data_IF_550599079380
#
_entry.id   IF_550599079380
#
_cell.length_a   1.000
_cell.length_b   1.000
_cell.length_c   1.000
_cell.angle_alpha   90.00
_cell.angle_beta   90.00
_cell.angle_gamma   90.00
#
_symmetry.space_group_name_H-M   'P 1'
#
loop_
_entity.id
_entity.type
_entity.pdbx_description
1 polymer ?
#
# COMPACT_ATOMS: atom_id res chain seq x y z
N UNK A 1 -11.32 -11.57 -3.55
CA UNK A 1 -10.50 -12.42 -2.63
C UNK A 1 -11.79 -12.80 -1.43
N UNK A 2 -12.12 -11.16 -0.88
CA UNK A 2 -13.01 -11.01 0.23
C UNK A 2 -14.48 -12.47 0.44
N UNK A 3 -15.05 -12.68 -0.32
CA UNK A 3 -16.22 -13.84 -1.16
C UNK A 3 -15.36 -15.19 -1.12
N UNK A 4 -13.94 -15.82 -1.31
CA UNK A 4 -13.44 -16.65 -0.78
C UNK A 4 -12.98 -17.69 0.50
N UNK A 5 -13.77 -18.91 0.38
CA UNK A 5 -13.87 -19.98 1.14
C UNK A 5 -12.62 -20.20 2.12
N UNK A 6 -11.28 -20.03 1.54
CA UNK A 6 -10.20 -20.62 2.07
C UNK A 6 -9.46 -19.72 1.53
N UNK A 7 -8.45 -19.03 1.53
CA UNK A 7 -7.10 -18.31 1.49
C UNK A 7 -5.66 -19.31 1.18
N UNK A 8 -5.24 -19.31 0.51
CA UNK A 8 -3.73 -19.21 0.14
C UNK A 8 -3.28 -18.63 -0.45
N UNK A 9 -1.94 -18.07 0.09
CA UNK A 9 -0.93 -17.44 -0.08
C UNK A 9 0.67 -17.86 -0.45
N UNK A 10 0.63 -17.34 -1.58
CA UNK A 10 2.46 -17.54 -2.15
C UNK A 10 2.94 -16.16 -1.80
N UNK A 11 4.33 -16.20 -1.34
CA UNK A 11 4.86 -15.07 -1.25
C UNK A 11 6.44 -14.95 -1.63
N UNK A 12 7.22 -14.17 -2.45
CA UNK A 12 8.56 -14.62 -2.50
C UNK A 12 8.81 -13.51 -1.24
N UNK A 13 10.21 -13.95 -0.12
CA UNK A 13 10.55 -13.20 0.57
C UNK A 13 11.66 -12.94 0.25
N UNK A 14 12.00 -11.07 0.64
CA UNK A 14 13.10 -10.54 0.38
C UNK A 14 13.12 -9.20 0.60
N UNK A 15 14.11 -8.38 1.04
CA UNK A 15 14.19 -6.79 1.42
C UNK A 15 13.28 -6.38 1.05
N UNK A 16 12.65 -4.75 1.73
CA UNK A 16 12.05 -3.77 1.41
C UNK A 16 12.64 -2.72 2.01
N UNK A 17 12.62 -1.71 1.38
CA UNK A 17 13.22 -0.42 2.19
C UNK A 17 12.62 0.19 3.18
N UNK A 18 11.21 0.38 3.18
CA UNK A 18 10.32 0.99 4.26
C UNK A 18 9.53 0.23 5.50
N UNK A 19 9.60 -1.21 4.98
CA UNK A 19 9.26 -2.06 5.83
C UNK A 19 10.13 -3.38 6.28
N UNK A 20 11.53 -3.22 6.04
CA UNK A 20 12.50 -4.21 6.54
C UNK A 20 12.51 -5.13 5.10
N UNK A 21 11.78 -6.33 5.27
CA UNK A 21 11.51 -6.75 4.32
C UNK A 21 10.07 -7.42 3.88
N UNK A 22 9.82 -8.01 2.98
CA UNK A 22 8.33 -8.47 2.05
C UNK A 22 8.36 -9.69 2.27
N UNK A 23 6.85 -10.64 2.98
CA UNK A 23 7.08 -12.02 3.38
C UNK A 23 5.52 -11.69 2.90
N UNK A 24 4.88 -12.92 3.68
CA UNK A 24 3.42 -13.26 3.93
C UNK A 24 2.33 -12.07 4.37
N UNK A 25 2.99 -11.16 5.52
CA UNK A 25 2.34 -10.69 5.68
C UNK A 25 1.50 -8.93 4.77
N UNK A 26 3.28 -8.75 4.02
CA UNK A 26 2.77 -7.69 3.12
C UNK A 26 2.72 -7.78 1.78
N UNK A 27 2.67 -9.45 1.13
CA UNK A 27 1.81 -9.87 0.40
C UNK A 27 0.11 -10.25 0.31
N UNK A 28 -0.24 -10.40 1.56
CA UNK A 28 -1.37 -9.81 1.52
C UNK A 28 -2.19 -8.84 2.03
N UNK A 29 -1.40 -8.34 3.01
CA UNK A 29 -1.83 -6.63 3.08
C UNK A 29 -1.96 -5.76 2.66
N UNK A 30 -0.47 -5.09 1.56
CA UNK A 30 -0.30 -4.77 0.47
C UNK A 30 -0.93 -5.59 -0.54
N UNK A 31 -0.90 -7.01 -0.99
CA UNK A 31 -1.53 -7.53 -2.60
C UNK A 31 -2.59 -7.23 -2.30
N UNK A 32 -3.44 -7.77 -1.33
CA UNK A 32 -4.95 -7.91 -1.50
C UNK A 32 -5.86 -6.44 -1.28
N UNK A 33 -5.08 -5.35 -1.18
CA UNK A 33 -5.35 -3.89 -1.05
C UNK A 33 -5.76 -3.80 -2.16
N UNK A 34 -7.24 -2.95 -2.23
CA UNK A 34 -7.68 -2.11 -3.29
C UNK A 34 -7.08 -1.09 -3.93
N UNK A 35 -6.70 -0.38 -5.29
CA UNK A 35 -6.01 0.63 -5.37
C UNK A 35 -6.17 2.41 -4.29
N UNK A 36 -7.53 2.09 -3.80
CA UNK A 36 -7.51 3.02 -2.88
C UNK A 36 -7.20 2.49 -1.29
N UNK A 37 -7.03 1.35 -0.77
CA UNK A 37 -6.83 0.76 0.40
C UNK A 37 -4.87 0.98 0.20
N UNK A 38 -4.28 0.33 -0.97
CA UNK A 38 -3.28 0.50 -1.19
C UNK A 38 -2.74 2.15 -0.69
N UNK A 39 -3.55 3.23 -1.24
CA UNK A 39 -3.05 4.54 -1.00
C UNK A 39 -3.45 4.87 0.23
N UNK A 40 -4.28 3.97 0.85
CA UNK A 40 -4.58 4.74 2.81
C UNK A 40 -3.34 4.33 2.59
N UNK A 41 -3.24 2.94 2.71
CA UNK A 41 -1.92 2.46 3.99
C UNK A 41 -0.59 3.16 3.45
N UNK A 42 -0.16 3.63 2.59
CA UNK A 42 0.76 4.54 1.75
C UNK A 42 0.72 6.06 2.51
N UNK A 43 -0.63 6.53 2.84
CA UNK A 43 -0.62 8.01 3.06
C UNK A 43 -1.61 7.91 4.47
N UNK A 44 -0.35 8.74 5.25
CA UNK A 44 -1.05 8.89 7.18
C UNK A 44 -1.10 10.09 7.16
N UNK A 45 -1.64 11.03 6.11
CA UNK A 45 -1.99 12.83 6.32
C UNK A 45 -2.36 12.91 5.16
N UNK A 46 -2.34 14.01 5.35
CA UNK A 46 -2.88 15.22 4.42
C UNK A 46 -2.50 15.60 3.41
N UNK A 47 -3.03 15.41 2.05
CA UNK A 47 -3.15 15.66 0.86
C UNK A 47 -2.37 17.05 0.60
N UNK A 48 -1.64 17.53 -0.27
CA UNK A 48 -1.59 18.71 -0.95
C UNK A 48 -1.48 19.36 -2.52
N UNK A 49 -1.85 20.10 -3.22
CA UNK A 49 -1.91 20.74 -4.32
C UNK A 49 -0.54 21.56 -4.87
N UNK A 50 -0.20 21.32 -5.71
CA UNK A 50 0.65 21.46 -6.31
C UNK A 50 -0.18 22.92 -7.59
N UNK A 51 0.12 23.78 -7.34
CA UNK A 51 -0.51 25.04 -8.40
C UNK A 51 -0.54 25.32 -9.59
N UNK A 52 1.23 24.54 -9.72
CA UNK A 52 1.66 25.16 -11.03
C UNK A 52 1.21 23.95 -12.35
N UNK A 53 1.09 22.62 -11.27
CA UNK A 53 0.64 21.17 -11.99
C UNK A 53 -1.04 21.48 -12.28
N UNK A 54 -1.83 21.97 -10.90
CA UNK A 54 -2.87 21.50 -11.50
C UNK A 54 -3.73 22.51 -12.40
N UNK A 55 -4.37 21.53 -13.39
CA UNK A 55 -5.02 22.12 -14.63
C UNK A 55 -6.53 22.27 -13.86
N UNK A 56 -7.21 22.29 -12.96
CA UNK A 56 -8.46 22.29 -12.68
C UNK A 56 -9.36 21.76 -13.51
N UNK A 57 -8.97 20.27 -13.50
CA UNK A 57 -9.75 19.36 -14.44
C UNK A 57 -10.89 19.08 -14.05
N UNK A 58 -11.38 18.43 -11.87
CA UNK A 58 -12.01 18.35 -11.50
C UNK A 58 -12.29 16.78 -11.38
N UNK A 59 -10.88 15.59 -11.59
CA UNK A 59 -11.23 14.74 -11.09
C UNK A 59 -10.64 14.40 -9.83
N UNK A 60 -10.53 14.66 -9.24
CA UNK A 60 -9.83 14.54 -7.69
C UNK A 60 -11.11 15.29 -6.91
N UNK A 61 -12.04 16.00 -7.35
CA UNK A 61 -13.39 16.05 -6.41
C UNK A 61 -14.49 15.41 -7.05
N UNK A 62 -14.40 14.85 -8.29
CA UNK A 62 -15.19 14.17 -8.53
C UNK A 62 -15.19 12.45 -7.86
N UNK A 63 -13.91 12.31 -7.36
CA UNK A 63 -13.51 11.24 -7.11
C UNK A 63 -13.26 10.84 -4.98
N UNK A 64 -13.63 12.81 -4.67
CA UNK A 64 -13.66 12.37 -3.21
C UNK A 64 -15.00 12.01 -2.58
N UNK A 65 -14.79 11.05 -1.93
CA UNK A 65 -15.89 10.55 -1.07
C UNK A 65 -16.10 11.75 0.22
N UNK A 66 -15.41 12.15 0.38
CA UNK A 66 -15.52 13.34 1.73
C UNK A 66 -16.19 14.77 1.42
N UNK A 67 -15.86 14.96 0.29
CA UNK A 67 -16.57 16.03 -0.55
C UNK A 67 -15.44 17.37 -0.12
N UNK A 68 -14.18 16.90 0.07
CA UNK A 68 -13.11 17.52 0.48
C UNK A 68 -12.33 18.38 0.35
N UNK A 69 -12.91 18.60 -1.59
CA UNK A 69 -11.83 19.38 -2.59
C UNK A 69 -12.87 20.56 -3.39
N UNK A 70 -12.51 21.65 -3.12
CA UNK A 70 -13.01 22.56 -4.03
C UNK A 70 -12.27 23.62 -4.90
N UNK A 71 -12.48 24.47 -5.33
CA UNK A 71 -11.85 25.24 -6.70
C UNK A 71 -11.97 26.34 -6.53
N UNK A 72 -10.85 27.25 -6.00
CA UNK A 72 -10.17 28.41 -5.51
C UNK A 72 -10.34 29.28 -7.16
N UNK A 73 -10.59 30.89 -6.66
CA UNK A 73 -10.54 31.68 -7.91
C UNK A 73 -9.66 31.54 -9.28
N UNK A 74 -8.61 30.70 -9.22
CA UNK A 74 -7.72 30.63 -10.55
C UNK A 74 -8.07 29.11 -10.94
N UNK A 75 -9.16 28.32 -10.25
CA UNK A 75 -9.95 27.31 -10.96
C UNK A 75 -9.12 26.34 -9.87
N UNK A 76 -8.03 26.20 -9.63
CA UNK A 76 -6.72 25.24 -8.67
C UNK A 76 -7.58 24.79 -7.80
N UNK A 77 -7.40 23.23 -7.61
CA UNK A 77 -7.69 22.58 -6.93
C UNK A 77 -7.87 22.78 -5.15
N UNK A 78 -8.24 23.20 -4.26
CA UNK A 78 -8.09 23.40 -2.65
C UNK A 78 -8.54 22.31 -2.24
N UNK A 79 -7.66 21.62 -0.91
CA UNK A 79 -7.84 20.78 0.07
C UNK A 79 -8.70 21.01 1.01
N UNK A 80 -9.49 20.69 1.84
CA UNK A 80 -10.15 21.22 3.14
C UNK A 80 -9.63 20.25 3.71
N UNK A 81 -8.75 20.54 4.84
CA UNK A 81 -7.78 19.72 5.49
C UNK A 81 -8.53 19.06 6.85
N UNK A 82 -10.12 19.53 6.94
CA UNK A 82 -10.41 19.19 7.76
C UNK A 82 -12.00 18.05 7.42
N UNK A 83 -12.17 17.88 6.54
CA UNK A 83 -12.74 17.11 5.98
C UNK A 83 -11.83 15.97 4.94
N UNK A 84 -10.63 16.43 5.13
CA UNK A 84 -9.80 15.36 4.60
C UNK A 84 -9.39 14.25 5.31
N UNK A 85 -9.79 12.88 4.65
CA UNK A 85 -9.28 12.01 5.82
C UNK A 85 -7.76 10.97 4.97
N UNK A 86 -7.34 12.23 4.24
CA UNK A 86 -6.10 11.41 3.97
C UNK A 86 -5.76 10.29 3.07
N UNK A 87 -7.06 9.41 2.47
CA UNK A 87 -7.52 8.24 1.85
C UNK A 87 -6.57 8.06 0.54
N UNK A 88 -6.06 9.29 -0.33
CA UNK A 88 -4.74 9.65 -0.98
C UNK A 88 -5.67 9.41 -2.56
N UNK A 89 -6.76 8.83 -2.73
CA UNK A 89 -7.90 8.63 -3.47
C UNK A 89 -7.47 9.79 -5.23
N UNK A 90 -7.40 10.73 -4.53
CA UNK A 90 -7.35 12.04 -5.10
C UNK A 90 -5.74 12.21 -5.96
N UNK A 91 -4.94 11.79 -5.38
CA UNK A 91 -3.67 11.09 -6.11
C UNK A 91 -3.66 10.66 -7.15
N UNK A 92 -4.25 9.16 -7.07
CA UNK A 92 -4.57 8.22 -8.38
C UNK A 92 -5.34 8.69 -9.22
N UNK A 93 -6.71 9.58 -9.60
CA UNK A 93 -6.92 9.74 -10.11
C UNK A 93 -6.45 11.53 -10.66
N UNK A 94 -5.24 11.96 -10.11
CA UNK A 94 -4.65 13.07 -10.90
C UNK A 94 -3.67 12.66 -12.05
N UNK A 95 -3.96 13.31 -13.08
CA UNK A 95 -2.95 12.52 -14.14
C UNK A 95 -2.02 13.77 -14.66
N UNK A 96 -1.96 14.87 -14.07
CA UNK A 96 -1.09 15.82 -13.55
C UNK A 96 0.19 15.65 -12.76
N UNK A 97 -0.17 14.99 -11.93
CA UNK A 97 0.83 14.53 -10.73
C UNK A 97 0.78 15.87 -10.07
N UNK A 98 -0.46 16.63 -9.69
CA UNK A 98 -0.45 17.90 -9.35
C UNK A 98 -0.71 17.88 -7.86
N UNK A 99 -1.46 16.69 -7.14
CA UNK A 99 -1.67 16.33 -5.74
C UNK A 99 -0.45 15.27 -5.23
N UNK A 100 -0.43 15.43 -3.54
CA UNK A 100 0.97 14.96 -3.52
C UNK A 100 0.45 14.97 -2.19
N UNK A 101 1.16 13.48 -1.55
CA UNK A 101 0.95 13.27 0.05
C UNK A 101 1.98 13.93 0.53
N UNK A 102 1.17 14.72 1.69
CA UNK A 102 2.79 15.97 2.61
C UNK A 102 3.73 14.93 3.64
N UNK A 103 2.96 13.88 4.12
CA UNK A 103 3.58 12.64 4.69
C UNK A 103 3.45 11.89 3.97
N UNK A 104 4.58 10.88 3.41
CA UNK A 104 4.79 9.16 3.37
C UNK A 104 4.96 8.50 4.77
N UNK A 105 4.12 7.75 4.82
CA UNK A 105 3.93 6.97 6.43
C UNK A 105 5.65 6.67 6.74
N UNK A 106 6.12 7.34 7.99
CA UNK A 106 7.35 6.51 8.57
C UNK A 106 6.87 4.78 8.57
N UNK A 107 8.19 4.14 8.44
CA UNK A 107 7.73 2.39 8.37
C UNK A 107 6.78 1.97 9.44
N UNK A 108 7.01 2.44 10.25
CA UNK A 108 6.06 1.98 11.36
C UNK A 108 4.63 1.97 11.22
N UNK A 109 4.67 3.11 10.87
CA UNK A 109 2.66 2.93 10.41
C UNK A 109 2.10 2.50 9.38
N UNK A 110 3.33 2.05 8.36
CA UNK A 110 2.98 1.50 7.10
C UNK A 110 2.25 0.09 7.06
N UNK A 111 3.57 -0.41 8.63
CA UNK A 111 3.36 -1.78 8.63
C UNK A 111 2.47 -2.11 9.56
N UNK A 112 1.97 -1.38 10.51
CA UNK A 112 0.48 -1.20 11.36
C UNK A 112 -0.50 -1.71 10.00
N UNK A 113 -0.48 -0.90 9.41
CA UNK A 113 -1.69 -0.58 8.50
C UNK A 113 -1.54 -1.87 7.46
N UNK A 114 -0.53 -2.38 6.94
CA UNK A 114 -0.48 -3.79 6.15
C UNK A 114 -1.11 -4.94 7.55
N UNK A 115 -0.28 -4.92 8.13
CA UNK A 115 -1.13 -5.82 9.22
C UNK A 115 -2.34 -5.96 9.60
N UNK A 116 -2.65 -4.60 9.88
CA UNK A 116 -4.59 -4.45 10.11
C UNK A 116 -5.42 -5.37 8.22
N UNK A 117 -4.56 -4.65 7.29
CA UNK A 117 -5.34 -5.14 5.91
C UNK A 117 -5.31 -6.92 5.97
N UNK A 118 -3.73 -7.39 6.08
CA UNK A 118 -3.72 -8.45 6.31
C UNK A 118 -4.96 -9.34 7.38
N UNK A 119 -5.26 -8.58 8.70
CA UNK A 119 -6.05 -9.39 9.47
C UNK A 119 -7.41 -8.90 9.08
N UNK A 120 -8.09 -8.15 8.15
CA UNK A 120 -9.19 -8.22 7.77
C UNK A 120 -9.22 -9.13 6.36
N UNK A 121 -8.31 -9.49 5.73
CA UNK A 121 -8.43 -10.13 4.58
C UNK A 121 -8.35 -11.73 4.89
N UNK A 122 -7.86 -11.91 6.36
CA UNK A 122 -7.47 -13.40 6.80
C UNK A 122 -9.00 -13.58 7.58
N UNK A 123 -9.83 -12.71 8.32
CA UNK A 123 -10.88 -12.68 9.28
C UNK A 123 -11.94 -13.96 8.75
N UNK A 124 -12.06 -14.63 9.44
CA UNK A 124 -13.30 -15.39 9.68
C UNK A 124 -13.30 -16.74 8.40
N UNK A 125 -11.94 -16.90 7.77
CA UNK A 125 -12.09 -17.92 6.64
C UNK A 125 -10.20 -18.54 6.84
N UNK A 126 -10.17 -19.98 6.85
CA UNK A 126 -9.38 -20.48 6.70
C UNK A 126 -7.76 -20.15 5.42
N UNK A 127 -6.68 -19.68 6.56
CA UNK A 127 -5.77 -19.70 5.43
C UNK A 127 -4.84 -20.83 5.56
N UNK A 128 -4.06 -20.94 4.58
CA UNK A 128 -2.55 -21.46 4.39
C UNK A 128 -1.37 -20.25 3.35
N UNK A 129 -0.14 -20.42 4.31
CA UNK A 129 0.54 -19.42 3.43
C UNK A 129 2.25 -20.25 3.80
N UNK A 130 2.83 -19.64 2.16
CA UNK A 130 3.92 -20.25 1.84
C UNK A 130 5.16 -19.37 1.18
N UNK A 131 5.51 -19.27 2.08
CA UNK A 131 7.08 -18.13 1.89
C UNK A 131 8.25 -18.91 0.66
N UNK A 132 8.57 -18.51 -0.16
CA UNK A 132 9.65 -18.45 -1.12
C UNK A 132 11.00 -17.77 -0.52
N UNK A 133 11.94 -18.64 0.16
CA UNK A 133 12.71 -17.89 0.55
C UNK A 133 14.33 -18.35 -0.43
N UNK A 134 14.51 -17.49 -2.06
CA UNK A 134 14.81 -17.95 -2.91
C UNK A 134 15.27 -16.66 -3.32
N UNK A 135 16.41 -16.34 -4.30
CA UNK A 135 17.10 -15.43 -4.63
C UNK A 135 16.67 -13.95 -4.31
N UNK A 136 16.72 -13.94 -2.61
CA UNK A 136 16.28 -13.17 -1.74
C UNK A 136 17.27 -11.91 -2.47
N UNK A 137 16.49 -10.61 -3.44
CA UNK A 137 17.35 -9.55 -3.21
C UNK A 137 16.81 -8.57 -1.91
N UNK A 138 17.77 -7.49 -2.24
CA UNK A 138 17.87 -5.78 -0.83
C UNK A 138 16.63 -5.66 -1.39
N UNK A 139 15.99 -5.66 -2.22
CA UNK A 139 15.16 -4.37 -2.67
C UNK A 139 14.24 -5.38 -3.08
N UNK A 140 11.97 -4.68 -2.98
CA UNK A 140 11.33 -5.60 -3.06
C UNK A 140 10.95 -5.97 -4.45
N UNK A 141 10.75 -6.74 -5.07
CA UNK A 141 9.45 -6.89 -6.49
C UNK A 141 8.73 -5.67 -7.32
N UNK A 142 8.30 -4.70 -6.07
CA UNK A 142 7.57 -3.71 -6.58
C UNK A 142 8.17 -2.49 -7.23
N UNK A 143 9.95 -2.87 -6.84
CA UNK A 143 10.65 -1.75 -7.16
C UNK A 143 10.51 -2.02 -9.19
N UNK A 144 11.00 -1.21 -9.68
CA UNK A 144 11.63 -1.76 -10.89
C UNK A 144 13.01 -2.09 -11.24
N UNK A 145 14.32 -1.84 -10.12
CA UNK A 145 15.16 -2.91 -10.08
C UNK A 145 15.67 -3.58 -9.61
N UNK A 146 16.79 -4.66 -10.32
CA UNK A 146 16.70 -5.77 -9.39
C UNK A 146 18.10 -5.71 -8.88
N UNK A 147 18.61 -6.45 -8.17
CA UNK A 147 19.50 -6.32 -7.60
C UNK A 147 19.92 -7.99 -7.39
N UNK A 148 21.36 -8.27 -7.45
CA UNK A 148 21.79 -9.37 -7.10
C UNK A 148 21.38 -10.15 -5.77
N UNK A 149 20.97 -11.43 -6.08
CA UNK A 149 20.69 -11.71 -4.15
C UNK A 149 21.26 -12.21 -2.75
N UNK A 150 21.32 -11.52 -2.34
CA UNK A 150 22.09 -10.82 -0.81
C UNK A 150 22.76 -11.92 -0.05
N UNK A 151 21.74 -13.59 -0.37
CA UNK A 151 22.18 -14.76 0.98
C UNK A 151 21.71 -15.79 -0.26
N UNK A 152 22.20 -16.57 -0.33
CA UNK A 152 21.51 -18.07 -1.11
C UNK A 152 20.35 -18.77 -0.54
N UNK A 153 19.95 -19.42 -1.68
CA UNK A 153 18.58 -19.66 -1.41
C UNK A 153 18.14 -21.04 -0.32
N UNK A 154 17.30 -20.71 0.60
CA UNK A 154 17.25 -21.41 1.56
C UNK A 154 16.23 -22.44 1.59
N UNK A 155 15.11 -22.10 0.57
CA UNK A 155 13.84 -22.89 0.40
C UNK A 155 12.81 -22.42 0.43
N UNK A 156 11.55 -23.21 0.72
CA UNK A 156 10.31 -22.75 1.28
C UNK A 156 9.70 -23.12 2.89
N UNK A 157 9.27 -22.15 2.86
CA UNK A 157 8.76 -22.22 4.76
C UNK A 157 7.47 -22.60 4.45
N UNK A 158 6.30 -22.64 4.91
CA UNK A 158 4.77 -22.78 4.41
C UNK A 158 4.22 -23.26 6.61
N UNK A 159 2.94 -22.16 6.51
CA UNK A 159 2.39 -22.22 7.63
C UNK A 159 0.88 -22.07 7.82
N UNK A 160 0.01 -22.34 8.75
CA UNK A 160 -1.23 -22.34 8.74
C UNK A 160 -1.12 -20.49 9.25
N UNK A 161 -0.05 -20.00 10.10
CA UNK A 161 0.00 -18.80 10.54
C UNK A 161 0.53 -17.92 9.91
N UNK A 162 0.31 -16.82 9.32
CA UNK A 162 1.54 -15.79 8.40
C UNK A 162 2.85 -15.14 9.19
N UNK A 163 2.62 -14.57 10.54
CA UNK A 163 3.20 -13.99 11.40
C UNK A 163 4.16 -15.12 11.55
N UNK A 164 3.97 -16.47 12.34
CA UNK A 164 4.97 -17.45 12.48
C UNK A 164 5.98 -18.19 11.05
N UNK A 165 5.23 -17.58 10.03
CA UNK A 165 5.98 -18.04 8.91
C UNK A 165 7.18 -16.75 8.58
N UNK A 166 6.62 -14.92 8.93
CA UNK A 166 7.32 -14.24 8.84
C UNK A 166 8.34 -14.22 9.49
N UNK A 167 8.60 -14.47 10.64
CA UNK A 167 9.05 -14.77 11.81
C UNK A 167 10.10 -15.92 12.39
N UNK A 168 9.90 -16.71 10.99
CA UNK A 168 10.95 -18.38 10.60
C UNK A 168 12.26 -17.98 9.95
#
# INVERSE_FOLDING_TARGET
VMDADIFISLAHFKGHDSTGFGGAIKNIGMGCGSRAGKMEQHCSGKVSVNPKRCRGCGACARNCAQGAISYGEDRKAVIDEEKCVGCGRCIGHCNFDAIRNNNFNAGELLNRKMAEYAKAVLAGRPGFHINMVIDISPSCDCCPTNDAPILPDIGMFASFDPVALDEA
#
